data_IF_600672470930
#
_entry.id   IF_600672470930
#
_cell.length_a   1.000
_cell.length_b   1.000
_cell.length_c   1.000
_cell.angle_alpha   90.00
_cell.angle_beta   90.00
_cell.angle_gamma   90.00
#
_symmetry.space_group_name_H-M   'P 1'
#
loop_
_entity.id
_entity.type
_entity.pdbx_description
1 polymer ?
#
# COMPACT_ATOMS: atom_id res chain seq x y z
N UNK A 1 17.69 -48.76 -34.16
CA UNK A 1 17.81 -48.77 -32.83
C UNK A 1 17.75 -49.62 -31.60
N UNK A 2 16.36 -50.59 -31.57
CA UNK A 2 15.85 -51.55 -31.18
C UNK A 2 16.73 -52.44 -30.76
N UNK A 3 17.62 -53.21 -31.52
CA UNK A 3 18.54 -53.86 -31.47
C UNK A 3 19.49 -54.11 -30.44
N UNK A 4 19.90 -53.31 -30.23
CA UNK A 4 20.65 -53.25 -29.02
C UNK A 4 20.18 -52.94 -27.66
N UNK A 5 19.03 -52.81 -27.52
CA UNK A 5 18.29 -52.51 -26.07
C UNK A 5 18.91 -53.95 -25.56
N UNK A 6 18.12 -55.39 -25.42
CA UNK A 6 18.39 -56.23 -24.78
C UNK A 6 19.68 -56.46 -24.54
N UNK A 7 20.84 -56.85 -25.23
CA UNK A 7 22.39 -56.68 -24.70
C UNK A 7 22.50 -55.71 -23.71
N UNK A 8 22.24 -54.59 -23.79
CA UNK A 8 22.41 -52.77 -22.61
C UNK A 8 21.90 -53.54 -21.52
N UNK A 9 20.81 -53.65 -21.81
CA UNK A 9 19.87 -54.35 -20.46
C UNK A 9 20.11 -55.81 -19.58
N UNK A 10 20.95 -56.53 -20.21
CA UNK A 10 21.88 -57.36 -20.13
C UNK A 10 22.89 -57.09 -19.27
N UNK A 11 23.91 -56.53 -19.76
CA UNK A 11 25.15 -55.90 -18.87
C UNK A 11 24.95 -55.18 -17.65
N UNK A 12 23.52 -54.43 -17.59
CA UNK A 12 23.30 -53.42 -16.95
C UNK A 12 22.85 -54.70 -15.34
N UNK A 13 22.03 -55.67 -16.01
CA UNK A 13 21.95 -56.41 -14.99
C UNK A 13 22.94 -57.15 -14.20
N UNK A 14 23.96 -57.24 -15.26
CA UNK A 14 25.21 -58.19 -14.61
C UNK A 14 25.93 -57.03 -13.36
N UNK A 15 25.88 -55.95 -14.28
CA UNK A 15 26.64 -54.48 -13.19
C UNK A 15 26.33 -54.65 -11.96
N UNK A 16 25.08 -54.44 -12.04
CA UNK A 16 23.92 -54.65 -10.80
C UNK A 16 24.32 -55.64 -10.05
N UNK A 17 24.74 -57.15 -10.49
CA UNK A 17 24.73 -58.27 -9.75
C UNK A 17 25.76 -58.08 -8.70
N UNK A 18 27.11 -57.86 -9.50
CA UNK A 18 28.24 -57.13 -9.04
C UNK A 18 28.25 -56.19 -7.61
N UNK A 19 27.80 -54.72 -7.92
CA UNK A 19 27.70 -54.23 -7.40
C UNK A 19 26.84 -54.61 -5.88
N UNK A 20 26.24 -55.37 -6.13
CA UNK A 20 25.41 -55.89 -5.02
C UNK A 20 26.04 -57.07 -4.36
N UNK A 21 27.48 -57.61 -4.92
CA UNK A 21 28.18 -58.45 -4.14
C UNK A 21 29.06 -57.57 -3.40
N UNK A 22 29.38 -56.70 -4.59
CA UNK A 22 30.72 -55.68 -3.46
C UNK A 22 30.25 -54.88 -2.16
N UNK A 23 29.17 -54.63 -2.33
CA UNK A 23 28.37 -53.93 -1.26
C UNK A 23 27.79 -54.71 0.27
N UNK A 24 27.62 -56.06 -0.23
CA UNK A 24 27.53 -57.29 0.88
C UNK A 24 28.76 -57.56 1.30
N UNK A 25 29.62 -57.69 0.96
CA UNK A 25 31.18 -57.58 1.39
C UNK A 25 31.61 -56.74 2.05
N UNK A 26 31.52 -55.09 1.40
CA UNK A 26 31.56 -54.03 1.96
C UNK A 26 30.72 -53.86 3.39
N UNK A 27 29.63 -54.39 3.37
CA UNK A 27 29.14 -54.25 4.64
C UNK A 27 29.07 -55.13 5.93
N UNK A 28 29.93 -56.50 5.25
CA UNK A 28 30.36 -57.51 6.13
C UNK A 28 31.73 -56.85 7.25
N UNK A 29 32.39 -56.59 6.04
CA UNK A 29 33.71 -55.63 6.69
C UNK A 29 33.86 -54.83 7.60
N UNK A 30 32.63 -53.64 7.77
CA UNK A 30 32.44 -52.48 8.51
C UNK A 30 31.59 -53.36 9.53
N UNK A 31 30.87 -54.04 9.39
CA UNK A 31 30.57 -55.24 11.04
C UNK A 31 31.68 -55.79 11.49
N UNK A 32 32.61 -56.16 10.56
CA UNK A 32 34.19 -56.59 12.03
C UNK A 32 35.10 -55.82 11.64
N UNK A 33 35.27 -54.29 11.72
CA UNK A 33 36.32 -53.63 12.03
C UNK A 33 35.51 -52.75 13.09
N UNK A 34 36.96 -52.71 14.08
CA UNK A 34 37.05 -52.46 15.19
C UNK A 34 37.52 -51.17 15.52
N UNK A 35 37.65 -50.66 14.38
CA UNK A 35 38.37 -49.24 14.42
C UNK A 35 37.52 -47.65 13.78
N UNK A 36 37.19 -47.07 14.46
CA UNK A 36 36.52 -45.88 14.26
C UNK A 36 36.35 -44.94 12.79
N UNK A 37 37.74 -44.83 12.57
CA UNK A 37 38.03 -44.35 11.20
C UNK A 37 37.73 -45.06 9.91
N UNK A 38 38.11 -46.40 10.14
CA UNK A 38 37.83 -47.83 9.00
C UNK A 38 36.34 -47.48 9.04
N UNK A 39 35.65 -47.57 9.59
CA UNK A 39 33.96 -47.63 9.68
C UNK A 39 33.69 -46.40 8.64
N UNK A 40 34.00 -45.19 9.43
CA UNK A 40 33.85 -43.88 8.24
C UNK A 40 34.12 -43.79 7.21
N UNK A 41 35.54 -44.50 6.58
CA UNK A 41 35.67 -45.03 5.24
C UNK A 41 34.31 -46.01 4.74
N UNK A 42 34.57 -47.50 5.24
CA UNK A 42 33.19 -48.36 5.05
C UNK A 42 31.76 -47.65 4.78
N UNK A 43 31.49 -46.87 5.61
CA UNK A 43 30.44 -45.94 5.71
C UNK A 43 29.84 -45.16 4.24
N UNK A 44 31.48 -44.51 4.04
CA UNK A 44 31.19 -43.61 2.89
C UNK A 44 31.10 -44.13 1.55
N UNK A 45 32.03 -45.77 1.49
CA UNK A 45 32.31 -46.41 0.60
C UNK A 45 31.05 -47.04 -0.06
N UNK A 46 30.28 -47.43 0.98
CA UNK A 46 28.35 -48.28 0.96
C UNK A 46 27.78 -47.40 0.69
N UNK A 47 28.08 -45.55 1.19
CA UNK A 47 26.96 -44.85 0.11
C UNK A 47 26.95 -44.34 -1.26
N UNK A 48 28.31 -44.32 -1.39
CA UNK A 48 29.26 -44.70 -3.09
C UNK A 48 27.87 -45.46 -3.52
N UNK A 49 28.51 -46.97 -2.86
CA UNK A 49 27.64 -48.33 -4.33
C UNK A 49 26.56 -48.12 -3.68
N UNK A 50 25.92 -47.87 -2.67
CA UNK A 50 24.53 -47.36 -2.49
C UNK A 50 23.93 -46.32 -3.82
N UNK A 51 24.80 -45.50 -4.16
CA UNK A 51 23.91 -44.59 -5.06
C UNK A 51 24.19 -45.00 -6.42
N UNK A 52 25.26 -45.72 -6.50
CA UNK A 52 25.98 -46.12 -8.05
C UNK A 52 24.64 -47.12 -8.38
N UNK A 53 24.81 -48.29 -7.24
CA UNK A 53 23.35 -48.72 -7.86
C UNK A 53 21.79 -48.29 -7.34
N UNK A 54 21.65 -47.37 -6.58
CA UNK A 54 20.62 -46.69 -7.48
C UNK A 54 20.34 -45.89 -8.92
N UNK A 55 21.34 -45.20 -9.20
CA UNK A 55 21.59 -44.74 -10.81
C UNK A 55 21.50 -46.07 -11.59
N UNK A 56 22.32 -47.06 -11.02
CA UNK A 56 22.19 -48.43 -12.06
C UNK A 56 20.89 -48.74 -12.67
N UNK A 57 19.90 -48.70 -11.19
CA UNK A 57 18.71 -48.89 -11.47
C UNK A 57 17.80 -48.16 -11.98
N UNK A 58 18.01 -46.72 -11.86
CA UNK A 58 17.50 -45.42 -12.83
C UNK A 58 17.76 -45.35 -14.27
N UNK A 59 18.83 -45.98 -14.99
CA UNK A 59 19.81 -46.32 -15.99
C UNK A 59 18.64 -47.62 -16.41
N UNK A 60 18.87 -48.77 -15.60
CA UNK A 60 17.44 -50.29 -16.42
C UNK A 60 16.10 -49.93 -16.50
N UNK A 61 15.85 -49.14 -15.89
CA UNK A 61 14.37 -48.41 -15.91
C UNK A 61 14.27 -47.19 -17.29
N UNK A 62 14.98 -46.88 -17.14
CA UNK A 62 14.97 -45.25 -18.07
C UNK A 62 15.18 -46.60 -19.67
N UNK A 63 15.96 -47.07 -19.71
CA UNK A 63 16.57 -47.93 -21.02
C UNK A 63 15.10 -49.03 -21.27
N UNK A 64 14.44 -49.71 -20.25
CA UNK A 64 13.17 -50.37 -20.25
C UNK A 64 12.30 -49.74 -20.90
N UNK A 65 11.67 -48.61 -20.39
CA UNK A 65 10.69 -47.72 -20.07
C UNK A 65 10.68 -46.44 -21.59
N UNK A 66 11.94 -45.85 -21.96
CA UNK A 66 12.28 -44.66 -22.51
C UNK A 66 12.29 -43.57 -21.71
N UNK A 67 11.62 -43.89 -20.51
CA UNK A 67 11.57 -42.62 -19.74
C UNK A 67 12.47 -42.38 -18.05
N UNK A 68 12.25 -41.16 -17.68
CA UNK A 68 13.74 -41.09 -17.04
C UNK A 68 12.58 -41.14 -15.86
N UNK A 69 13.36 -41.98 -15.01
CA UNK A 69 12.25 -42.00 -13.32
C UNK A 69 12.77 -40.92 -12.51
N UNK A 70 13.06 -40.05 -12.49
CA UNK A 70 13.95 -38.87 -12.03
C UNK A 70 11.98 -38.02 -11.92
N UNK A 71 11.91 -37.68 -13.06
CA UNK A 71 10.75 -36.64 -12.86
C UNK A 71 8.97 -37.43 -12.45
N UNK A 72 9.21 -39.02 -12.10
CA UNK A 72 8.18 -39.09 -11.18
C UNK A 72 8.68 -39.02 -9.72
N UNK A 73 9.70 -38.55 -9.21
CA UNK A 73 10.10 -38.27 -7.77
C UNK A 73 9.52 -36.66 -7.32
N UNK A 74 9.21 -36.52 -6.26
CA UNK A 74 8.63 -35.23 -5.97
C UNK A 74 10.06 -34.17 -5.86
N UNK A 75 9.76 -33.12 -6.37
CA UNK A 75 10.93 -31.97 -6.68
C UNK A 75 10.70 -31.63 -5.17
N UNK A 76 11.93 -31.74 -4.57
CA UNK A 76 12.13 -30.99 -3.39
C UNK A 76 11.78 -29.57 -3.44
N UNK A 77 10.61 -29.32 -2.59
CA UNK A 77 10.19 -28.00 -2.58
C UNK A 77 11.28 -26.90 -2.59
N UNK A 78 11.53 -26.39 -2.41
CA UNK A 78 13.01 -24.89 -2.85
C UNK A 78 11.83 -24.36 -1.54
N UNK A 79 12.16 -23.95 -0.14
CA UNK A 79 11.17 -23.27 0.90
C UNK A 79 12.53 -21.48 0.54
N UNK A 80 11.36 -21.11 -0.39
CA UNK A 80 12.03 -19.81 -0.59
C UNK A 80 11.08 -18.73 0.28
N UNK A 81 12.08 -17.93 1.35
CA UNK A 81 12.25 -16.61 1.26
C UNK A 81 11.65 -15.79 2.52
N UNK A 82 12.26 -15.27 3.06
CA UNK A 82 12.42 -14.89 4.94
C UNK A 82 12.46 -13.28 4.82
N UNK A 83 11.71 -12.55 3.92
CA UNK A 83 12.10 -11.47 4.39
C UNK A 83 10.78 -10.60 4.66
N UNK A 84 10.16 -10.34 5.32
CA UNK A 84 9.23 -9.84 6.19
C UNK A 84 8.46 -9.59 7.48
N UNK A 85 9.83 -10.43 8.19
CA UNK A 85 9.05 -10.54 9.98
C UNK A 85 8.87 -9.73 10.72
N UNK A 86 8.79 -8.67 10.50
CA UNK A 86 8.06 -7.44 11.59
C UNK A 86 7.05 -6.67 11.14
N UNK A 87 6.94 -6.48 9.65
CA UNK A 87 5.87 -5.69 9.05
C UNK A 87 4.32 -7.26 8.67
N UNK A 88 5.23 -8.43 8.70
CA UNK A 88 4.17 -9.41 8.86
C UNK A 88 3.66 -9.47 10.04
N UNK A 89 3.90 -8.97 11.03
CA UNK A 89 3.09 -8.97 12.86
C UNK A 89 1.67 -8.31 12.54
N UNK A 90 1.82 -7.09 12.18
CA UNK A 90 0.74 -6.27 11.99
C UNK A 90 -0.17 -7.06 10.93
N UNK A 91 0.55 -7.09 9.81
CA UNK A 91 -0.14 -7.78 8.84
C UNK A 91 -0.73 -9.00 8.68
N UNK A 92 -0.31 -9.83 9.95
CA UNK A 92 -0.44 -11.33 9.88
C UNK A 92 -1.62 -11.60 10.04
N UNK A 93 -2.99 -10.43 10.79
CA UNK A 93 -4.32 -10.95 10.70
C UNK A 93 -5.00 -11.22 9.72
N UNK A 94 -4.39 -9.72 8.87
CA UNK A 94 -5.09 -9.65 7.79
C UNK A 94 -4.79 -10.54 7.14
N UNK A 95 -3.08 -10.95 6.45
CA UNK A 95 -2.82 -12.11 5.97
C UNK A 95 -3.83 -13.35 6.27
N UNK A 96 -4.09 -13.59 7.73
CA UNK A 96 -4.62 -14.98 7.56
C UNK A 96 -5.85 -14.66 7.48
N UNK A 97 -6.94 -13.78 7.74
CA UNK A 97 -8.34 -13.56 6.91
C UNK A 97 -8.30 -13.65 5.34
N UNK A 98 -7.55 -12.89 5.21
CA UNK A 98 -7.52 -12.92 3.36
C UNK A 98 -6.78 -14.30 2.65
N UNK A 99 -6.35 -15.04 3.53
CA UNK A 99 -6.01 -16.62 3.22
C UNK A 99 -7.01 -17.37 3.55
N UNK A 100 -7.67 -17.30 4.21
CA UNK A 100 -9.00 -17.91 4.62
C UNK A 100 -9.96 -17.48 3.69
N UNK A 101 -10.09 -16.45 3.67
CA UNK A 101 -11.42 -15.54 2.71
C UNK A 101 -10.82 -16.20 0.79
N UNK A 102 -9.60 -16.89 0.80
CA UNK A 102 -9.18 -17.18 -0.87
C UNK A 102 -9.12 -18.84 -0.55
N UNK A 103 -8.76 -19.38 0.34
CA UNK A 103 -8.45 -20.58 0.89
C UNK A 103 -9.34 -21.56 -0.33
N UNK A 104 -10.89 -21.35 -0.40
CA UNK A 104 -10.77 -21.75 -1.33
C UNK A 104 -10.37 -21.93 -2.75
N UNK A 105 -10.29 -21.00 -3.47
CA UNK A 105 -9.56 -20.36 -4.69
C UNK A 105 -8.58 -20.78 -4.39
N UNK A 106 -7.78 -20.65 -3.67
CA UNK A 106 -6.12 -21.54 -3.77
C UNK A 106 -6.34 -23.14 -3.69
N UNK A 107 -7.04 -23.33 -3.06
CA UNK A 107 -7.79 -24.93 -2.93
C UNK A 107 -7.78 -25.35 -4.48
N UNK A 108 -8.59 -24.31 -4.92
CA UNK A 108 -8.96 -25.14 -6.77
C UNK A 108 -8.14 -24.95 -7.44
N UNK A 109 -7.05 -23.67 -7.56
CA UNK A 109 -5.69 -23.51 -8.10
C UNK A 109 -4.69 -25.00 -7.52
N UNK A 110 -5.01 -25.12 -6.40
CA UNK A 110 -3.95 -25.69 -6.26
C UNK A 110 -4.34 -27.66 -7.04
N UNK A 111 -5.63 -27.66 -7.13
CA UNK A 111 -6.40 -29.26 -7.80
C UNK A 111 -6.09 -29.05 -9.38
N UNK A 112 -5.95 -27.93 -9.48
CA UNK A 112 -6.05 -27.47 -11.03
C UNK A 112 -4.64 -27.98 -11.21
N UNK A 113 -3.41 -27.73 -10.51
CA UNK A 113 -2.20 -28.01 -10.74
C UNK A 113 -1.86 -29.36 -10.35
N UNK A 114 -2.71 -30.08 -9.44
CA UNK A 114 -2.29 -31.45 -9.71
C UNK A 114 -3.06 -32.34 -10.45
N UNK A 115 -3.99 -31.60 -10.84
CA UNK A 115 -4.63 -32.51 -12.05
C UNK A 115 -3.71 -32.41 -13.39
N UNK A 116 -3.34 -30.96 -13.82
CA UNK A 116 -2.43 -30.94 -15.08
C UNK A 116 -1.18 -32.08 -14.84
N UNK A 117 -0.31 -31.51 -13.72
CA UNK A 117 0.73 -32.76 -13.46
C UNK A 117 0.38 -34.04 -13.57
N UNK A 118 -0.56 -34.74 -12.98
CA UNK A 118 -1.73 -35.88 -13.34
C UNK A 118 -1.41 -36.57 -15.02
N UNK A 119 -2.00 -35.38 -15.25
CA UNK A 119 -2.64 -35.50 -16.93
C UNK A 119 -1.30 -35.85 -17.79
N UNK A 120 -0.61 -35.40 -17.36
CA UNK A 120 1.39 -35.01 -18.09
C UNK A 120 2.11 -36.67 -17.81
N UNK A 121 1.96 -36.98 -16.39
CA UNK A 121 2.72 -38.34 -15.85
C UNK A 121 1.88 -39.87 -16.62
N UNK A 122 0.48 -39.60 -16.90
CA UNK A 122 -0.51 -40.84 -17.26
C UNK A 122 -0.01 -41.42 -18.45
N UNK A 123 0.31 -40.67 -19.03
CA UNK A 123 0.87 -41.19 -20.65
C UNK A 123 2.30 -41.71 -20.74
N UNK A 124 3.00 -40.59 -20.14
CA UNK A 124 4.38 -41.65 -19.66
C UNK A 124 4.25 -43.14 -19.07
N UNK A 125 3.45 -42.88 -17.96
CA UNK A 125 3.58 -44.19 -17.68
C UNK A 125 2.65 -45.68 -18.39
N UNK A 126 1.79 -45.04 -19.11
CA UNK A 126 1.46 -46.11 -20.25
C UNK A 126 2.55 -46.11 -21.30
N UNK A 127 2.94 -45.30 -21.65
CA UNK A 127 4.05 -46.27 -22.55
C UNK A 127 5.22 -46.78 -22.19
N UNK A 128 5.60 -46.77 -20.83
CA UNK A 128 6.64 -47.05 -20.07
C UNK A 128 5.94 -48.88 -19.65
N UNK A 129 4.75 -48.83 -19.30
CA UNK A 129 4.02 -50.21 -19.48
C UNK A 129 3.74 -50.48 -20.88
N UNK A 130 3.69 -50.12 -21.84
CA UNK A 130 3.68 -50.65 -23.21
C UNK A 130 5.23 -51.24 -23.41
N UNK A 131 6.20 -50.77 -23.00
CA UNK A 131 7.05 -50.85 -23.87
C UNK A 131 7.81 -52.00 -23.03
N UNK A 132 7.88 -52.23 -21.71
CA UNK A 132 8.44 -53.34 -20.91
C UNK A 132 7.45 -54.64 -21.27
N UNK A 133 6.02 -54.44 -21.85
CA UNK A 133 5.26 -55.32 -22.22
C UNK A 133 6.19 -56.09 -23.66
N UNK A 134 6.34 -55.25 -24.29
CA UNK A 134 6.87 -55.52 -25.85
C UNK A 134 8.54 -55.89 -25.65
N UNK A 135 9.29 -55.75 -24.09
CA UNK A 135 10.28 -56.31 -24.21
C UNK A 135 10.23 -57.99 -23.50
N UNK A 136 8.78 -57.95 -22.64
CA UNK A 136 8.88 -58.99 -22.50
C UNK A 136 8.50 -60.37 -23.05
N UNK A 137 7.92 -60.01 -24.48
CA UNK A 137 7.50 -60.80 -25.24
C UNK A 137 8.72 -60.85 -26.22
N UNK A 138 9.81 -60.11 -26.40
CA UNK A 138 10.70 -60.43 -27.32
C UNK A 138 12.04 -61.51 -26.74
N UNK A 139 12.07 -60.97 -25.25
CA UNK A 139 13.17 -61.79 -24.77
C UNK A 139 13.29 -63.10 -24.72
N UNK A 140 14.22 -64.11 -24.41
CA UNK A 140 14.03 -65.58 -24.13
C UNK A 140 15.15 -65.59 -22.72
N UNK A 141 15.56 -65.04 -22.25
CA UNK A 141 16.61 -64.98 -21.16
C UNK A 141 15.66 -65.11 -19.50
N UNK A 142 15.48 -66.25 -18.79
CA UNK A 142 15.47 -66.52 -17.77
C UNK A 142 15.12 -65.14 -16.42
N UNK A 143 16.34 -64.61 -16.18
CA UNK A 143 16.72 -63.70 -15.56
C UNK A 143 16.08 -62.59 -15.53
N UNK A 144 16.35 -61.83 -16.94
CA UNK A 144 15.68 -60.61 -17.77
C UNK A 144 14.18 -60.81 -17.48
N UNK A 145 13.50 -61.41 -17.89
CA UNK A 145 12.08 -61.59 -17.76
C UNK A 145 11.17 -61.79 -16.69
N UNK A 146 12.49 -62.13 -15.41
CA UNK A 146 11.98 -62.29 -13.66
C UNK A 146 12.04 -60.98 -13.51
N UNK A 147 13.21 -59.89 -14.59
CA UNK A 147 13.25 -58.60 -13.88
C UNK A 147 11.96 -57.78 -14.63
N UNK A 148 12.26 -57.53 -15.95
CA UNK A 148 11.36 -56.93 -16.69
C UNK A 148 9.70 -57.14 -15.72
N UNK A 149 9.64 -58.44 -15.37
CA UNK A 149 8.15 -58.68 -14.92
C UNK A 149 7.70 -57.94 -13.70
N UNK A 150 8.89 -57.83 -12.45
CA UNK A 150 8.84 -57.18 -11.59
C UNK A 150 8.82 -55.37 -12.18
N UNK A 151 9.40 -54.64 -12.58
CA UNK A 151 9.10 -53.28 -13.55
C UNK A 151 7.71 -53.47 -14.21
N UNK A 152 7.36 -54.20 -14.90
CA UNK A 152 6.00 -53.86 -15.52
C UNK A 152 4.89 -54.33 -14.40
N UNK A 153 4.93 -55.13 -13.29
CA UNK A 153 4.04 -54.68 -11.88
C UNK A 153 4.33 -53.46 -11.31
N UNK A 154 5.23 -52.92 -11.03
CA UNK A 154 5.53 -51.70 -10.39
C UNK A 154 5.15 -50.41 -11.19
N UNK A 155 5.39 -50.42 -12.76
CA UNK A 155 4.66 -49.50 -13.45
C UNK A 155 3.05 -49.41 -13.42
N UNK A 156 2.32 -50.87 -13.34
CA UNK A 156 1.12 -51.21 -13.61
C UNK A 156 0.67 -50.61 -12.23
N UNK A 157 1.34 -50.83 -11.13
CA UNK A 157 0.79 -50.65 -9.86
C UNK A 157 0.84 -48.54 -9.69
N UNK A 158 1.80 -48.11 -10.20
CA UNK A 158 1.96 -46.48 -10.43
C UNK A 158 0.96 -46.25 -10.97
N UNK A 159 0.60 -46.37 -12.85
CA UNK A 159 -0.10 -45.52 -13.66
C UNK A 159 -1.43 -45.97 -12.62
N UNK A 160 -2.14 -46.79 -11.98
CA UNK A 160 -3.34 -47.28 -11.28
C UNK A 160 -3.23 -45.84 -10.51
N UNK A 161 -2.35 -45.52 -9.32
CA UNK A 161 -1.72 -44.80 -8.62
C UNK A 161 -2.51 -43.70 -8.82
N UNK A 162 -1.45 -43.40 -10.31
CA UNK A 162 -1.88 -41.58 -10.54
C UNK A 162 -3.31 -41.20 -11.12
N UNK A 163 -4.34 -42.64 -11.70
CA UNK A 163 -4.78 -42.54 -12.04
C UNK A 163 -6.27 -42.11 -10.95
N UNK A 164 -6.10 -42.85 -9.97
CA UNK A 164 -6.59 -42.47 -8.75
C UNK A 164 -6.91 -41.17 -8.23
N UNK A 165 -5.18 -40.89 -8.15
CA UNK A 165 -5.15 -39.74 -7.54
C UNK A 165 -5.54 -38.69 -8.48
N UNK A 166 -5.52 -38.62 -9.83
CA UNK A 166 -6.39 -38.01 -10.82
C UNK A 166 -7.74 -37.59 -10.55
N UNK A 167 -8.40 -38.69 -10.03
CA UNK A 167 -9.84 -39.07 -10.22
C UNK A 167 -10.44 -38.40 -8.68
N UNK A 168 -9.68 -38.57 -7.47
CA UNK A 168 -9.94 -38.01 -6.34
C UNK A 168 -9.67 -36.26 -6.65
N UNK A 169 -8.50 -35.74 -7.33
CA UNK A 169 -8.44 -34.60 -7.08
C UNK A 169 -9.65 -33.69 -8.20
N UNK A 170 -9.90 -34.55 -8.96
CA UNK A 170 -11.18 -34.02 -10.30
C UNK A 170 -12.38 -33.83 -9.22
N UNK A 171 -13.06 -35.13 -8.48
CA UNK A 171 -13.97 -35.29 -7.27
C UNK A 171 -13.74 -33.99 -6.61
N UNK A 172 -12.87 -33.56 -6.13
CA UNK A 172 -12.85 -32.35 -4.74
C UNK A 172 -13.01 -31.03 -5.68
N UNK A 173 -12.44 -31.30 -6.73
CA UNK A 173 -12.88 -29.77 -7.96
C UNK A 173 -14.15 -29.80 -8.33
N UNK A 174 -14.70 -30.79 -8.58
CA UNK A 174 -16.77 -30.57 -8.64
C UNK A 174 -17.24 -31.03 -7.42
N UNK A 175 -16.97 -30.99 -6.24
CA UNK A 175 -17.85 -30.98 -5.27
C UNK A 175 -17.55 -29.32 -4.46
N UNK A 176 -15.95 -28.62 -4.78
CA UNK A 176 -15.50 -27.44 -4.66
C UNK A 176 -16.44 -26.54 -5.67
N UNK A 177 -16.61 -26.47 -6.46
CA UNK A 177 -17.53 -26.18 -7.94
C UNK A 177 -19.58 -26.57 -8.00
N UNK A 178 -19.73 -27.20 -7.59
CA UNK A 178 -21.31 -27.28 -6.92
C UNK A 178 -21.75 -26.49 -6.11
N UNK A 179 -21.30 -26.17 -4.95
CA UNK A 179 -21.10 -25.29 -3.88
C UNK A 179 -21.11 -24.06 -4.19
N UNK A 180 -20.54 -23.46 -5.99
CA UNK A 180 -21.18 -22.42 -6.45
C UNK A 180 -22.64 -21.32 -6.70
N UNK A 181 -22.83 -21.38 -5.72
CA UNK A 181 -23.87 -20.66 -5.32
C UNK A 181 -23.50 -18.73 -5.34
N UNK A 182 -23.27 -18.26 -6.42
CA UNK A 182 -22.67 -17.18 -6.77
C UNK A 182 -21.25 -16.33 -5.25
N UNK A 183 -20.47 -16.35 -6.33
CA UNK A 183 -19.12 -15.43 -5.34
C UNK A 183 -20.00 -13.90 -4.58
N UNK A 184 -21.12 -13.36 -5.40
CA UNK A 184 -21.87 -12.56 -4.85
C UNK A 184 -22.43 -12.48 -3.67
N UNK A 185 -23.13 -13.49 -3.31
CA UNK A 185 -23.98 -14.27 -2.03
C UNK A 185 -23.16 -14.79 -1.14
N UNK A 186 -21.66 -15.24 -1.44
CA UNK A 186 -20.80 -15.61 -0.66
C UNK A 186 -20.09 -14.03 -0.25
N UNK A 187 -19.92 -13.02 -0.63
CA UNK A 187 -19.74 -11.47 -0.35
C UNK A 187 -20.54 -10.77 0.43
N UNK A 188 -21.80 -11.24 -0.07
CA UNK A 188 -22.65 -10.27 0.67
C UNK A 188 -23.23 -11.10 2.40
N UNK A 189 -22.81 -12.35 2.30
CA UNK A 189 -23.47 -13.43 4.05
C UNK A 189 -21.99 -13.21 4.41
N UNK A 190 -21.12 -12.82 3.52
CA UNK A 190 -19.51 -12.24 4.54
C UNK A 190 -19.90 -11.17 5.31
N UNK A 191 -20.29 -9.71 4.54
CA UNK A 191 -20.27 -8.34 4.40
C UNK A 191 -21.73 -8.53 5.99
N UNK A 192 -22.58 -9.10 5.69
CA UNK A 192 -23.56 -9.33 6.50
C UNK A 192 -23.22 -9.66 8.20
N UNK A 193 -22.78 -11.01 8.03
CA UNK A 193 -21.70 -11.65 9.10
C UNK A 193 -20.34 -10.46 9.99
N UNK A 194 -19.86 -9.68 9.27
CA UNK A 194 -18.61 -8.62 9.26
C UNK A 194 -19.56 -7.81 10.42
N UNK A 195 -20.81 -6.99 9.82
CA UNK A 195 -21.60 -6.12 10.40
C UNK A 195 -22.21 -6.54 11.63
N UNK A 196 -22.90 -7.79 11.64
CA UNK A 196 -23.63 -8.62 13.11
C UNK A 196 -22.82 -9.02 13.59
N UNK A 197 -21.34 -9.44 13.43
CA UNK A 197 -19.94 -9.90 14.73
C UNK A 197 -18.98 -8.50 14.97
N UNK A 198 -18.96 -7.92 14.39
CA UNK A 198 -17.94 -6.53 14.34
C UNK A 198 -18.57 -5.31 14.45
N UNK A 199 -20.03 -5.13 13.70
CA UNK A 199 -20.55 -3.87 14.20
C UNK A 199 -20.78 -3.31 15.26
N UNK A 200 -20.84 -3.87 16.74
CA UNK A 200 -20.69 -3.80 17.37
C UNK A 200 -19.86 -2.48 18.00
N UNK A 201 -18.72 -3.30 17.84
CA UNK A 201 -17.56 -2.33 18.25
C UNK A 201 -16.62 -1.30 17.08
N UNK A 202 -17.00 -1.07 15.77
CA UNK A 202 -17.54 0.06 15.25
C UNK A 202 -18.15 0.91 15.54
N UNK A 203 -19.13 0.73 15.75
CA UNK A 203 -20.07 1.51 16.66
C UNK A 203 -19.61 2.24 17.89
N UNK A 204 -19.05 1.61 18.92
CA UNK A 204 -18.34 1.60 20.46
C UNK A 204 -17.38 2.72 19.53
N UNK A 205 -16.46 2.43 19.07
CA UNK A 205 -15.33 3.21 18.37
C UNK A 205 -15.65 4.58 17.97
N UNK A 206 -16.53 4.46 16.90
CA UNK A 206 -17.17 5.35 16.73
C UNK A 206 -17.67 6.68 17.21
N UNK A 207 -18.60 5.75 18.48
CA UNK A 207 -19.00 7.26 19.45
C UNK A 207 -17.85 7.28 20.84
N UNK A 208 -16.43 6.29 20.84
CA UNK A 208 -15.90 6.84 21.32
C UNK A 208 -14.65 8.44 20.77
N UNK A 209 -14.92 8.17 19.45
CA UNK A 209 -14.55 9.02 18.51
C UNK A 209 -15.60 10.47 19.03
N UNK A 210 -16.36 10.17 18.94
CA UNK A 210 -17.36 11.86 18.65
C UNK A 210 -17.44 12.12 20.41
N UNK A 211 -17.42 11.06 21.31
CA UNK A 211 -17.34 11.41 22.66
C UNK A 211 -16.06 12.15 22.85
N UNK A 212 -15.01 11.78 22.98
CA UNK A 212 -13.55 12.44 22.80
C UNK A 212 -14.10 13.72 22.15
N UNK A 213 -14.08 14.32 20.80
CA UNK A 213 -14.93 15.32 20.31
C UNK A 213 -15.44 16.40 20.97
N UNK A 214 -16.84 15.62 21.73
CA UNK A 214 -17.69 16.28 21.91
C UNK A 214 -17.17 17.25 23.54
N UNK A 215 -16.67 16.28 24.20
CA UNK A 215 -16.13 16.61 25.52
C UNK A 215 -14.71 17.56 25.30
N UNK A 216 -14.12 17.56 23.93
CA UNK A 216 -12.96 18.38 23.65
C UNK A 216 -13.61 19.61 23.75
N UNK A 217 -14.54 19.64 22.66
CA UNK A 217 -15.18 21.24 22.21
C UNK A 217 -15.83 21.53 23.57
N UNK A 218 -16.95 21.00 24.49
CA UNK A 218 -17.24 21.47 25.76
C UNK A 218 -16.20 22.17 26.41
N UNK A 219 -14.73 21.34 26.36
CA UNK A 219 -14.05 22.34 27.42
C UNK A 219 -13.45 23.47 26.73
N UNK A 220 -13.36 23.70 25.16
CA UNK A 220 -12.61 24.30 24.39
C UNK A 220 -13.45 25.62 24.48
N UNK A 221 -15.38 25.48 24.68
CA UNK A 221 -16.21 26.46 24.80
C UNK A 221 -15.58 26.74 26.59
N UNK A 222 -15.45 26.19 27.50
CA UNK A 222 -15.84 26.67 28.50
C UNK A 222 -14.16 27.50 29.02
N UNK A 223 -13.44 27.01 27.66
CA UNK A 223 -12.28 27.98 28.27
C UNK A 223 -12.07 29.18 27.36
N UNK A 224 -12.51 29.27 26.23
CA UNK A 224 -13.02 30.84 25.75
C UNK A 224 -13.80 31.63 26.46
N UNK A 225 -14.97 31.23 27.55
CA UNK A 225 -15.79 31.50 28.24
C UNK A 225 -15.33 31.81 29.37
N UNK A 226 -13.82 31.25 29.74
CA UNK A 226 -13.41 31.85 31.24
C UNK A 226 -12.34 32.77 31.09
N UNK A 227 -11.08 33.31 29.95
CA UNK A 227 -10.27 33.65 29.76
C UNK A 227 -10.81 35.13 28.88
N UNK A 228 -10.53 35.91 29.59
CA UNK A 228 -10.77 37.61 29.19
C UNK A 228 -10.08 37.66 28.05
N UNK A 229 -9.39 37.75 27.24
CA UNK A 229 -8.74 37.92 26.40
C UNK A 229 -9.24 37.60 24.76
N UNK A 230 -10.55 36.77 24.67
CA UNK A 230 -10.99 36.19 23.68
C UNK A 230 -12.13 37.42 23.11
N UNK A 231 -11.94 38.22 24.07
CA UNK A 231 -13.54 38.94 23.24
C UNK A 231 -12.82 40.33 22.74
N UNK A 232 -11.58 40.35 22.97
CA UNK A 232 -10.76 41.92 22.51
C UNK A 232 -10.55 41.69 20.45
N UNK A 233 -10.92 42.31 20.01
CA UNK A 233 -11.07 43.03 18.04
C UNK A 233 -10.15 42.25 17.52
N UNK A 234 -8.38 42.20 18.34
CA UNK A 234 -7.63 41.26 18.34
C UNK A 234 -7.07 40.37 18.91
N UNK A 235 -7.22 39.11 18.51
CA UNK A 235 -6.44 37.66 19.44
C UNK A 235 -5.37 37.86 19.36
N UNK A 236 -4.61 37.92 20.31
CA UNK A 236 -2.97 37.61 20.66
C UNK A 236 -2.60 36.14 20.51
N UNK A 237 -1.22 36.40 19.62
CA UNK A 237 -0.71 35.12 18.82
C UNK A 237 -0.32 34.22 20.01
N UNK A 238 -0.44 33.89 20.90
CA UNK A 238 -0.38 33.18 22.71
C UNK A 238 -1.66 32.34 22.47
N UNK A 239 -2.93 33.13 22.40
CA UNK A 239 -4.35 32.39 22.21
C UNK A 239 -4.33 31.75 21.27
N UNK A 240 -4.26 32.27 19.88
CA UNK A 240 -4.40 31.37 18.59
C UNK A 240 -3.28 30.27 18.67
N UNK A 241 -2.03 30.32 19.18
CA UNK A 241 -1.07 28.89 19.48
C UNK A 241 -1.86 27.93 20.68
N UNK A 242 -2.44 28.37 21.13
CA UNK A 242 -3.30 27.45 22.51
C UNK A 242 -3.91 27.02 21.41
N UNK A 243 -5.19 27.54 21.24
CA UNK A 243 -6.03 27.06 20.21
C UNK A 243 -5.72 25.80 19.04
N UNK A 244 -4.76 25.99 18.62
CA UNK A 244 -3.96 25.40 17.53
C UNK A 244 -3.69 23.42 18.10
N UNK A 245 -2.82 24.16 19.43
CA UNK A 245 -2.52 22.90 20.34
C UNK A 245 -3.76 22.37 20.69
N UNK A 246 -4.42 22.88 21.35
CA UNK A 246 -5.56 22.20 21.65
C UNK A 246 -6.30 21.18 20.64
N UNK A 247 -6.78 21.80 19.44
CA UNK A 247 -7.21 21.36 18.77
C UNK A 247 -6.13 20.05 18.06
N UNK A 248 -4.65 20.34 17.93
CA UNK A 248 -3.75 19.23 17.54
C UNK A 248 -4.49 17.99 18.62
N UNK A 249 -4.23 18.56 19.73
CA UNK A 249 -4.41 17.47 20.75
C UNK A 249 -5.78 16.55 20.91
N UNK A 250 -6.88 17.41 20.39
CA UNK A 250 -8.00 16.82 20.29
C UNK A 250 -8.11 15.74 19.25
N UNK A 251 -7.20 15.76 18.15
CA UNK A 251 -7.32 14.75 17.11
C UNK A 251 -6.15 13.59 17.52
N UNK A 252 -4.85 13.66 18.15
CA UNK A 252 -4.26 12.84 18.86
C UNK A 252 -5.36 11.85 19.74
N UNK A 253 -5.68 12.64 20.49
CA UNK A 253 -6.82 11.77 21.70
C UNK A 253 -7.60 11.41 20.85
N UNK A 254 -8.60 11.32 19.89
CA UNK A 254 -9.38 10.81 19.30
C UNK A 254 -9.37 9.63 17.92
N UNK A 255 -7.59 9.78 17.51
CA UNK A 255 -6.90 8.61 17.21
C UNK A 255 -6.75 7.70 17.95
N UNK A 256 -5.87 7.65 19.08
CA UNK A 256 -5.50 7.15 20.26
C UNK A 256 -7.11 6.67 20.72
N UNK A 257 -8.00 6.83 20.84
CA UNK A 257 -9.05 6.34 21.41
C UNK A 257 -9.81 5.32 20.43
N UNK A 258 -9.94 5.61 19.36
CA UNK A 258 -10.16 4.59 18.24
C UNK A 258 -9.09 3.79 18.40
N UNK A 259 -8.18 4.01 18.21
CA UNK A 259 -6.88 2.36 18.44
C UNK A 259 -7.30 1.81 19.27
N UNK A 260 -7.52 2.14 20.39
CA UNK A 260 -7.52 2.04 21.93
C UNK A 260 -8.95 0.99 21.93
N UNK A 261 -9.75 1.56 21.60
CA UNK A 261 -11.05 0.77 21.35
C UNK A 261 -11.30 -0.46 20.50
N UNK A 262 -10.20 -0.42 19.64
CA UNK A 262 -10.30 -1.08 18.64
C UNK A 262 -9.09 -2.68 18.72
N UNK A 263 -8.29 -1.94 19.82
CA UNK A 263 -7.25 -2.92 20.38
C UNK A 263 -7.75 -3.49 21.28
N UNK A 264 -8.85 -2.95 22.31
CA UNK A 264 -9.42 -3.78 23.66
C UNK A 264 -10.54 -4.95 23.22
N UNK A 265 -10.88 -4.55 22.03
CA UNK A 265 -12.26 -5.48 21.08
C UNK A 265 -11.21 -6.56 20.52
N UNK A 266 -9.50 -7.04 20.86
CA UNK A 266 -9.37 -7.42 19.63
C UNK A 266 -9.54 -7.65 18.68
N UNK A 267 -9.95 -6.91 17.82
CA UNK A 267 -10.79 -7.21 16.88
C UNK A 267 -9.28 -6.31 15.85
N UNK A 268 -8.71 -7.30 15.32
CA UNK A 268 -7.24 -6.74 14.46
C UNK A 268 -7.73 -6.15 13.23
N UNK A 269 -8.77 -6.79 12.27
CA UNK A 269 -9.18 -6.45 11.21
C UNK A 269 -9.86 -5.34 10.75
N UNK A 270 -10.53 -4.89 12.15
CA UNK A 270 -11.19 -3.60 12.24
C UNK A 270 -9.95 -2.62 12.80
N UNK A 271 -8.80 -2.91 13.24
CA UNK A 271 -7.38 -2.02 13.76
C UNK A 271 -6.33 -1.92 12.24
N UNK A 272 -6.98 -2.83 11.51
CA UNK A 272 -5.87 -2.81 10.59
C UNK A 272 -6.21 -2.14 9.17
N UNK A 273 -7.68 -2.42 8.82
CA UNK A 273 -8.48 -1.43 8.22
C UNK A 273 -8.32 0.07 8.33
N UNK A 274 -8.46 0.38 9.66
CA UNK A 274 -8.31 2.02 10.37
C UNK A 274 -6.89 2.19 10.13
N UNK A 275 -5.92 1.50 9.90
CA UNK A 275 -4.12 2.14 10.08
C UNK A 275 -4.25 2.63 8.77
N UNK A 276 -4.91 2.06 7.62
CA UNK A 276 -4.94 2.00 6.17
C UNK A 276 -5.80 3.25 5.88
N UNK A 277 -6.78 3.64 6.82
CA UNK A 277 -7.72 4.85 6.16
C UNK A 277 -7.13 6.10 6.48
N UNK A 278 -6.16 5.98 7.98
CA UNK A 278 -5.73 6.98 8.20
C UNK A 278 -4.03 7.28 7.80
N UNK A 279 -3.93 6.22 7.30
CA UNK A 279 -2.30 6.81 6.22
C UNK A 279 -2.94 6.96 5.15
N UNK A 280 -3.94 6.93 4.49
CA UNK A 280 -4.92 7.56 3.25
C UNK A 280 -5.28 9.38 3.68
N UNK A 281 -5.59 9.36 5.09
CA UNK A 281 -5.62 10.84 5.39
C UNK A 281 -4.08 11.39 5.00
N UNK A 282 -3.30 10.63 6.03
CA UNK A 282 -2.43 11.41 5.96
C UNK A 282 -1.34 11.66 4.90
N UNK A 283 -1.31 10.98 3.76
CA UNK A 283 -1.10 10.66 2.49
C UNK A 283 -1.43 12.40 1.94
N UNK A 284 -3.00 12.76 1.98
CA UNK A 284 -3.94 13.88 1.55
C UNK A 284 -3.34 14.78 1.98
N UNK A 285 -2.70 14.91 3.82
CA UNK A 285 -2.51 16.04 4.13
C UNK A 285 -1.07 16.93 3.75
N UNK A 286 -0.29 15.31 3.59
CA UNK A 286 0.64 15.98 3.01
C UNK A 286 1.45 16.52 2.05
N UNK A 287 0.30 16.29 1.08
CA UNK A 287 -0.34 17.46 -0.31
C UNK A 287 -0.75 18.69 0.00
N UNK A 288 -1.63 18.64 1.28
CA UNK A 288 -2.11 20.06 1.25
C UNK A 288 -1.69 20.61 2.26
N UNK A 289 -0.73 20.70 3.36
CA UNK A 289 -0.15 21.02 4.17
C UNK A 289 0.43 22.42 3.67
N UNK A 290 1.35 21.75 2.89
CA UNK A 290 2.67 22.89 2.29
C UNK A 290 2.05 23.86 1.39
N UNK A 291 0.65 23.90 0.88
CA UNK A 291 0.12 24.55 0.20
C UNK A 291 -0.52 25.86 0.78
N UNK A 292 -0.82 25.62 2.42
CA UNK A 292 -1.44 26.42 3.25
C UNK A 292 -0.78 27.19 4.22
N UNK A 293 0.64 26.91 3.90
CA UNK A 293 1.58 27.21 4.45
C UNK A 293 2.34 28.63 4.84
N UNK A 294 2.57 29.30 3.40
CA UNK A 294 2.38 30.78 3.20
C UNK A 294 1.03 31.36 4.05
N UNK A 295 -0.10 31.12 3.66
CA UNK A 295 -1.35 31.66 4.15
C UNK A 295 -1.25 31.93 6.08
N UNK A 296 -0.85 30.55 6.01
CA UNK A 296 -0.93 30.84 7.48
C UNK A 296 0.11 31.41 8.51
N UNK A 297 1.25 31.73 7.68
CA UNK A 297 2.01 32.69 8.46
C UNK A 297 1.47 34.07 8.03
N UNK A 298 0.83 34.56 7.16
CA UNK A 298 -0.16 35.89 6.79
C UNK A 298 -1.01 35.60 8.15
N UNK A 299 -1.78 35.13 8.10
CA UNK A 299 -2.88 34.56 9.40
C UNK A 299 -2.36 35.28 10.45
N UNK A 300 -1.33 34.37 10.48
CA UNK A 300 -0.71 34.57 11.79
C UNK A 300 0.22 35.98 12.26
N UNK A 301 0.37 36.71 11.47
CA UNK A 301 0.59 38.25 11.35
C UNK A 301 2.41 38.39 11.33
N UNK A 302 2.54 36.76 11.30
CA UNK A 302 4.02 36.75 10.89
C UNK A 302 4.97 37.13 9.40
N UNK A 303 4.45 37.03 8.82
CA UNK A 303 4.45 36.87 6.90
C UNK A 303 5.03 38.56 6.66
N UNK A 304 5.20 38.64 5.35
CA UNK A 304 5.52 39.78 4.41
C UNK A 304 4.25 41.00 4.59
N UNK A 305 3.12 40.75 5.02
CA UNK A 305 2.30 41.53 5.12
C UNK A 305 1.50 41.43 6.82
N UNK A 306 1.39 42.51 7.29
CA UNK A 306 0.97 42.47 8.74
C UNK A 306 0.03 43.43 8.85
N UNK A 307 -0.92 43.11 10.03
CA UNK A 307 -2.23 43.93 10.24
C UNK A 307 -1.58 45.21 11.12
N UNK A 308 -2.26 46.32 10.71
CA UNK A 308 -1.62 47.25 11.28
C UNK A 308 -0.84 48.22 10.84
N UNK A 309 0.06 47.63 9.60
CA UNK A 309 0.93 48.43 8.49
C UNK A 309 0.35 49.03 7.31
N UNK A 310 1.06 49.52 6.45
CA UNK A 310 0.79 50.38 5.05
C UNK A 310 1.46 49.30 4.29
N UNK A 311 0.17 49.27 3.06
CA UNK A 311 0.73 48.38 1.99
C UNK A 311 0.40 49.07 0.99
N UNK A 312 1.37 48.96 -0.34
CA UNK A 312 0.49 49.83 -1.17
C UNK A 312 0.23 48.72 -2.54
N UNK A 313 -0.70 49.18 -3.39
CA UNK A 313 -1.71 48.26 -4.57
C UNK A 313 -1.63 49.36 -5.65
N UNK A 314 -1.30 48.58 -7.21
CA UNK A 314 -1.55 49.31 -7.98
C UNK A 314 -0.98 51.09 -7.28
N UNK A 315 -0.68 51.36 -6.77
CA UNK A 315 0.29 52.78 -6.91
C UNK A 315 -0.45 53.54 -5.61
N UNK A 316 -1.59 52.77 -5.06
CA UNK A 316 -2.26 53.24 -4.62
C UNK A 316 -1.87 52.97 -2.85
N UNK A 317 -1.85 53.55 -1.54
CA UNK A 317 -1.14 53.03 0.02
C UNK A 317 -2.87 52.74 0.63
N UNK A 318 -2.61 51.46 0.99
CA UNK A 318 -4.09 50.76 1.73
C UNK A 318 -3.39 50.47 3.42
N UNK A 319 -4.24 50.77 4.32
CA UNK A 319 -3.97 50.26 5.81
C UNK A 319 -4.39 48.74 5.59
N UNK A 320 -3.93 47.91 6.00
CA UNK A 320 -4.29 46.37 6.56
C UNK A 320 -4.95 46.32 8.15
N UNK A 321 -6.15 46.21 7.72
CA UNK A 321 -6.86 46.65 9.32
C UNK A 321 -7.41 44.94 9.77
N UNK A 322 -7.48 44.03 8.98
CA UNK A 322 -7.10 42.69 8.96
C UNK A 322 -7.09 41.61 8.14
N UNK A 323 -6.49 40.28 8.40
CA UNK A 323 -5.27 39.56 8.13
C UNK A 323 -6.10 38.26 8.15
N UNK A 324 -6.97 37.90 7.31
CA UNK A 324 -7.93 36.40 7.27
C UNK A 324 -8.01 35.78 5.92
N UNK A 325 -9.06 34.81 5.26
CA UNK A 325 -9.21 34.24 4.42
C UNK A 325 -9.28 35.14 3.52
N UNK A 326 -10.04 36.38 3.44
CA UNK A 326 -10.03 37.57 2.90
C UNK A 326 -10.02 38.78 3.99
N UNK A 327 -8.94 39.30 3.24
CA UNK A 327 -8.52 40.53 4.32
C UNK A 327 -8.97 41.64 3.73
N UNK A 328 -9.18 42.72 4.68
CA UNK A 328 -9.67 44.20 4.55
C UNK A 328 -8.63 44.77 4.86
N UNK A 329 -8.82 45.46 3.48
CA UNK A 329 -8.19 46.56 3.21
C UNK A 329 -9.02 48.13 3.10
N UNK A 330 -8.29 49.18 4.21
CA UNK A 330 -9.01 50.01 3.88
C UNK A 330 -8.01 51.58 3.99
N UNK A 331 -8.43 52.29 2.74
CA UNK A 331 -8.04 53.53 2.60
C UNK A 331 -8.53 54.82 3.41
N UNK A 332 -7.64 55.18 4.58
CA UNK A 332 -8.24 56.65 5.16
C UNK A 332 -8.44 57.67 4.27
N UNK A 333 -7.74 58.09 3.62
CA UNK A 333 -7.91 58.82 2.60
C UNK A 333 -9.16 58.79 1.63
N UNK A 334 -9.34 57.98 0.98
CA UNK A 334 -10.86 57.97 0.07
C UNK A 334 -11.52 57.34 1.21
N UNK A 335 -11.42 56.90 2.21
CA UNK A 335 -12.65 56.48 2.77
C UNK A 335 -13.75 55.20 2.27
N UNK A 336 -12.80 54.07 1.55
CA UNK A 336 -12.87 53.09 0.60
C UNK A 336 -11.99 51.88 1.49
N UNK A 337 -12.95 51.05 1.51
CA UNK A 337 -12.38 49.79 1.54
C UNK A 337 -12.47 48.95 0.36
N UNK A 338 -11.70 47.67 0.23
CA UNK A 338 -11.20 46.49 -0.23
C UNK A 338 -11.06 45.18 0.01
N UNK A 339 -11.62 44.02 -0.18
CA UNK A 339 -11.61 43.25 0.47
C UNK A 339 -10.89 42.25 -0.60
N UNK A 340 -9.63 41.52 -0.09
CA UNK A 340 -8.46 41.16 -1.14
C UNK A 340 -8.43 39.53 -0.87
N UNK A 341 -8.65 38.53 -1.63
CA UNK A 341 -8.18 37.40 -0.88
C UNK A 341 -6.92 37.24 -0.42
N UNK A 342 -6.39 36.32 0.72
CA UNK A 342 -5.03 36.26 1.08
C UNK A 342 -3.90 35.56 0.21
N UNK A 343 -3.97 35.09 -0.75
CA UNK A 343 -3.62 34.46 -1.90
C UNK A 343 -2.82 35.59 -2.91
N UNK A 344 -3.25 37.12 -2.51
CA UNK A 344 -3.02 38.37 -3.71
C UNK A 344 -1.66 39.09 -2.51
N UNK A 345 -1.99 38.66 -0.99
CA UNK A 345 -0.39 39.24 -0.42
C UNK A 345 1.02 38.58 -0.35
N UNK A 346 0.80 36.95 -0.85
CA UNK A 346 1.70 36.76 -0.56
C UNK A 346 2.94 37.02 -1.35
N UNK A 347 2.90 37.89 -1.95
CA UNK A 347 4.11 38.14 -2.93
C UNK A 347 4.48 39.93 -2.47
N UNK A 348 3.55 40.40 -1.94
CA UNK A 348 3.02 41.95 -1.22
C UNK A 348 4.06 41.66 0.47
N UNK A 349 4.57 43.32 0.54
CA UNK A 349 4.99 43.73 1.33
C UNK A 349 4.31 44.92 2.02
N UNK A 350 4.33 45.17 3.83
CA UNK A 350 4.30 46.08 4.17
C UNK A 350 5.18 46.60 5.04
N UNK A 351 4.97 47.61 5.06
CA UNK A 351 5.99 48.33 6.67
C UNK A 351 5.08 49.55 7.48
N UNK A 352 5.82 49.85 8.43
CA UNK A 352 5.02 50.86 9.28
C UNK A 352 5.07 51.90 8.78
N UNK A 353 4.22 52.89 9.38
CA UNK A 353 3.19 53.61 8.71
C UNK A 353 3.53 54.88 9.76
N UNK A 354 3.80 56.15 9.37
CA UNK A 354 3.71 57.26 9.76
C UNK A 354 2.89 58.35 10.21
N UNK A 355 2.65 58.91 11.18
CA UNK A 355 1.20 59.32 11.29
C UNK A 355 1.03 60.93 10.50
N UNK A 356 2.24 61.03 9.98
CA UNK A 356 2.01 62.20 8.86
C UNK A 356 2.01 61.99 7.51
N UNK A 357 2.13 60.66 7.05
CA UNK A 357 1.95 60.10 5.82
C UNK A 357 0.42 60.09 5.25
N UNK A 358 0.17 60.62 4.00
CA UNK A 358 -0.65 60.91 3.21
C UNK A 358 -1.36 59.35 2.76
N UNK A 359 -2.70 59.09 2.43
CA UNK A 359 -2.89 57.78 2.30
C UNK A 359 -3.38 58.47 0.41
N UNK A 360 -3.55 59.26 0.41
CA UNK A 360 -4.05 59.81 -1.20
C UNK A 360 -3.04 60.85 -0.97
N UNK A 361 -3.15 61.52 -2.67
CA UNK A 361 -2.23 62.92 -2.46
C UNK A 361 -3.52 64.18 -2.05
N UNK A 362 -4.33 64.09 -2.59
CA UNK A 362 -5.36 64.79 -1.81
C UNK A 362 -6.70 64.26 -1.21
N UNK A 363 -7.25 65.16 -0.60
CA UNK A 363 -8.79 65.02 -0.09
C UNK A 363 -10.17 65.42 -0.97
N UNK A 364 -10.90 65.31 -0.22
CA UNK A 364 -12.44 65.58 -1.39
C UNK A 364 -12.54 67.20 -0.99
N UNK A 365 -12.70 67.97 -1.82
CA UNK A 365 -12.89 69.30 -2.00
C UNK A 365 -11.42 70.06 -1.91
N UNK A 366 -10.20 68.98 -1.91
CA UNK A 366 -9.34 69.65 -2.55
C UNK A 366 -9.08 70.51 -4.11
N UNK A 367 -7.94 71.06 -4.12
CA UNK A 367 -8.05 72.22 -5.25
C UNK A 367 -6.59 71.38 -5.77
N UNK A 368 -6.65 70.74 -6.74
CA UNK A 368 -5.35 70.10 -7.50
C UNK A 368 -5.10 71.05 -9.16
N UNK A 369 -3.78 70.34 -9.42
CA UNK A 369 -3.46 71.08 -10.43
C UNK A 369 -2.67 70.07 -11.46
N UNK A 370 -2.74 69.73 -12.45
CA UNK A 370 -2.33 68.38 -12.93
C UNK A 370 -1.30 69.06 -13.62
N UNK A 371 -0.22 67.98 -14.04
CA UNK A 371 1.08 67.89 -14.80
C UNK A 371 0.20 68.65 -16.29
N UNK A 372 -0.91 68.09 -17.06
CA UNK A 372 -1.88 68.52 -18.17
C UNK A 372 -2.21 69.89 -18.04
N UNK A 373 -2.00 71.24 -17.17
CA UNK A 373 -2.65 72.26 -17.07
C UNK A 373 -3.81 72.31 -16.18
N UNK A 374 -4.11 71.01 -16.16
CA UNK A 374 -5.70 71.32 -15.62
C UNK A 374 -5.97 71.35 -14.66
N UNK A 375 -6.83 72.31 -13.98
CA UNK A 375 -6.78 72.88 -12.62
C UNK A 375 -8.61 72.43 -11.71
N UNK A 376 -8.70 72.37 -11.00
CA UNK A 376 -10.04 71.16 -10.69
C UNK A 376 -10.23 70.82 -9.01
N UNK A 377 -11.11 71.57 -8.53
CA UNK A 377 -12.09 71.00 -7.13
C UNK A 377 -12.46 69.65 -7.40
N UNK A 378 -11.59 68.71 -6.22
CA UNK A 378 -11.81 67.34 -6.43
C UNK A 378 -13.50 66.96 -5.74
N UNK A 379 -13.84 66.72 -6.44
CA UNK A 379 -15.61 65.95 -5.81
C UNK A 379 -15.52 64.60 -5.46
N UNK A 380 -15.00 63.86 -5.87
CA UNK A 380 -15.05 62.33 -6.37
C UNK A 380 -14.36 61.79 -6.15
N UNK A 381 -13.73 60.33 -5.22
CA UNK A 381 -12.80 60.21 -5.33
C UNK A 381 -13.20 58.48 -4.58
N UNK A 382 -12.27 57.88 -5.42
CA UNK A 382 -12.46 56.16 -5.52
C UNK A 382 -11.48 55.68 -5.85
N UNK A 383 -10.96 54.39 -5.24
CA UNK A 383 -9.80 53.49 -5.99
C UNK A 383 -9.68 53.60 -8.04
N UNK A 384 -11.23 53.79 -8.58
CA UNK A 384 -10.98 53.42 -9.94
C UNK A 384 -11.02 54.60 -10.48
N UNK A 385 -11.67 55.72 -9.91
CA UNK A 385 -11.78 57.24 -10.51
C UNK A 385 -11.68 57.95 -9.72
N UNK A 386 -11.34 58.79 -10.18
CA UNK A 386 -10.96 60.52 -9.45
C UNK A 386 -11.58 61.65 -10.60
N UNK A 387 -12.45 62.23 -9.90
CA UNK A 387 -13.54 63.66 -10.90
C UNK A 387 -13.19 64.83 -10.31
N UNK A 388 -13.15 65.90 -11.02
CA UNK A 388 -12.46 66.91 -10.87
C UNK A 388 -13.64 67.97 -11.47
N UNK A 389 -13.60 69.30 -11.04
CA UNK A 389 -14.57 70.40 -11.21
C UNK A 389 -13.54 71.61 -11.64
N UNK A 390 -13.39 71.78 -12.59
CA UNK A 390 -12.98 73.03 -13.52
C UNK A 390 -13.84 74.25 -12.83
N UNK A 391 -12.99 75.47 -12.83
CA UNK A 391 -13.95 76.86 -12.70
C UNK A 391 -14.39 76.79 -14.24
N UNK A 392 -15.92 76.62 -13.86
CA UNK A 392 -16.08 76.72 -14.61
C UNK A 392 -17.02 75.38 -15.17
N UNK A 393 -17.59 74.86 -14.44
CA UNK A 393 -18.44 73.26 -13.63
C UNK A 393 -18.52 72.13 -14.98
N UNK A 394 -17.52 72.30 -15.77
CA UNK A 394 -16.62 71.52 -16.36
C UNK A 394 -16.46 69.85 -15.57
N UNK A 395 -16.93 68.93 -15.75
CA UNK A 395 -16.37 68.05 -14.81
C UNK A 395 -15.44 66.63 -15.80
N UNK A 396 -14.25 66.63 -15.41
CA UNK A 396 -13.43 65.68 -15.74
C UNK A 396 -13.20 64.51 -15.31
N UNK A 397 -13.19 63.28 -15.13
CA UNK A 397 -13.07 61.99 -15.04
C UNK A 397 -11.66 61.44 -15.35
N UNK A 398 -11.00 61.31 -14.29
CA UNK A 398 -9.48 60.30 -14.51
C UNK A 398 -9.75 59.04 -14.13
N UNK A 399 -8.89 57.80 -14.37
CA UNK A 399 -8.77 56.93 -13.60
C UNK A 399 -7.97 56.87 -12.65
N UNK A 400 -7.97 56.24 -11.40
CA UNK A 400 -7.09 56.98 -10.81
C UNK A 400 -5.56 56.74 -10.51
N UNK A 401 -5.12 55.45 -11.29
CA UNK A 401 -3.24 55.56 -12.21
C UNK A 401 -3.11 56.81 -13.07
N UNK A 402 -4.22 57.11 -14.30
CA UNK A 402 -3.87 58.00 -14.68
C UNK A 402 -3.61 59.72 -13.75
N UNK A 403 -4.51 59.81 -12.98
CA UNK A 403 -4.68 60.46 -12.41
C UNK A 403 -3.18 60.64 -11.22
N UNK A 404 -2.82 59.77 -10.41
CA UNK A 404 -1.44 59.31 -10.07
C UNK A 404 -0.06 59.97 -10.66
N UNK A 405 -0.40 59.47 -12.29
CA UNK A 405 0.91 60.17 -12.89
C UNK A 405 0.94 61.39 -13.87
N UNK A 406 0.00 61.96 -13.16
CA UNK A 406 0.14 63.18 -13.90
C UNK A 406 0.29 64.19 -12.27
N UNK A 407 0.83 64.01 -11.12
CA UNK A 407 1.49 64.50 -10.17
C UNK A 407 0.66 65.22 -9.48
N UNK A 408 -1.05 65.42 -8.89
CA UNK A 408 -1.70 65.77 -8.31
C UNK A 408 -1.47 66.59 -6.85
#
# INVERSE_FOLDING_TARGET
MQDNILPTLKSILELRADLQKQLREKKKQLKRSSSDSEKLQLQAEIALLEQQLKESGDDFTRIATGIDPRDFQPKKKEEKFDLKQEITFLLKPLISEMKQMTARVRQQAQLNVEIEQYSKLLPEAEEAVRNITELLKKTKDKALKKQLGKELTAWKNRQKELENKQNIARMQLEQLSRSKTSVREDLQESIKHFFRTRGAYLFLALATVTLVICTCWLLHRFLVRILPGYRREHIPLRLRILDLVFRAMTFILAVTGLFGVLYAAQDWVLLSVSIIFLMGIGWTARQTIPKIWNQSQLMLNIGSVREGERLVIDGIPWFVRKINVFTILENPDLGVTLRVPIGKLLDMESRPFNRWERWFPCKRDDWVILADGTRGKVVSQSHEAVELVQRGGARKIYRTADFLSLSP
#
